data_IF_409033170018
#
_entry.id   IF_409033170018
#
_cell.length_a   1.000
_cell.length_b   1.000
_cell.length_c   1.000
_cell.angle_alpha   90.00
_cell.angle_beta   90.00
_cell.angle_gamma   90.00
#
_symmetry.space_group_name_H-M   'P 1'
#
loop_
_entity.id
_entity.type
_entity.pdbx_description
1 polymer ?
#
# COMPACT_ATOMS: atom_id res chain seq x y z
N UNK A 1 12.24 -5.32 -19.55
CA UNK A 1 11.42 -5.46 -18.49
C UNK A 1 11.36 -3.85 -18.38
N UNK A 2 12.32 -3.25 -18.26
CA UNK A 2 12.06 -1.77 -17.82
C UNK A 2 11.35 -0.59 -18.87
N UNK A 3 11.21 -0.88 -19.95
CA UNK A 3 10.28 -0.08 -21.07
C UNK A 3 9.22 -0.29 -21.05
N UNK A 4 8.30 -1.69 -20.42
CA UNK A 4 7.05 -1.78 -20.01
C UNK A 4 7.05 -1.26 -18.80
N UNK A 5 7.89 -1.21 -17.84
CA UNK A 5 7.59 -1.06 -16.76
C UNK A 5 7.25 0.87 -16.76
N UNK A 6 7.71 1.27 -17.58
CA UNK A 6 8.11 2.92 -17.92
C UNK A 6 6.71 3.03 -18.43
N UNK A 7 6.31 2.41 -19.38
CA UNK A 7 5.10 2.15 -20.24
C UNK A 7 3.62 2.11 -19.50
N UNK A 8 3.58 1.72 -18.73
CA UNK A 8 2.44 0.85 -18.08
C UNK A 8 2.47 1.03 -16.79
N UNK A 9 3.01 1.59 -16.16
CA UNK A 9 3.40 1.79 -14.47
C UNK A 9 3.52 3.48 -14.26
N UNK A 10 4.78 3.96 -14.68
CA UNK A 10 5.33 5.45 -13.93
C UNK A 10 5.05 5.92 -14.93
N UNK A 11 4.36 5.84 -16.43
CA UNK A 11 4.56 7.14 -17.69
C UNK A 11 2.64 7.59 -16.72
N UNK A 12 1.77 6.48 -16.92
CA UNK A 12 0.63 6.35 -16.49
C UNK A 12 0.24 7.25 -15.13
N UNK A 13 0.90 7.21 -14.33
CA UNK A 13 1.05 7.91 -12.94
C UNK A 13 1.23 9.31 -12.71
N UNK A 14 2.11 9.77 -13.61
CA UNK A 14 2.41 10.62 -13.38
C UNK A 14 2.40 11.77 -14.63
N UNK A 15 1.96 11.31 -15.95
CA UNK A 15 0.78 11.97 -16.79
C UNK A 15 -0.38 11.85 -16.41
N UNK A 16 -0.99 10.90 -15.76
CA UNK A 16 -2.61 11.04 -15.35
C UNK A 16 -2.48 12.31 -13.90
N UNK A 17 -1.49 12.05 -13.10
CA UNK A 17 -1.23 13.18 -12.05
C UNK A 17 -1.70 14.49 -12.92
N UNK A 18 -0.31 14.57 -13.73
CA UNK A 18 0.20 16.08 -14.60
C UNK A 18 -2.11 16.52 -14.85
N UNK A 19 -2.48 15.51 -16.10
CA UNK A 19 -3.53 15.91 -16.88
C UNK A 19 -4.65 15.84 -15.31
N UNK A 20 -4.85 15.80 -14.18
CA UNK A 20 -5.88 16.44 -13.30
C UNK A 20 -5.41 17.64 -12.60
N UNK A 21 -3.81 17.73 -12.62
CA UNK A 21 -4.04 18.72 -12.01
C UNK A 21 -4.11 20.09 -13.21
N UNK A 22 -3.64 20.14 -14.05
CA UNK A 22 -3.86 20.78 -15.32
C UNK A 22 -5.51 21.28 -15.67
N UNK A 23 -6.40 20.44 -15.42
CA UNK A 23 -7.93 20.00 -15.13
C UNK A 23 -8.10 21.00 -13.97
N UNK A 24 -7.66 20.80 -12.73
CA UNK A 24 -7.77 21.70 -12.02
C UNK A 24 -7.73 23.08 -12.33
N UNK A 25 -6.67 23.38 -12.62
CA UNK A 25 -6.42 25.01 -12.79
C UNK A 25 -6.87 25.71 -13.82
N UNK A 26 -7.31 24.61 -15.04
CA UNK A 26 -8.56 25.17 -15.78
C UNK A 26 -9.98 25.69 -15.38
N UNK A 27 -10.33 24.55 -14.28
CA UNK A 27 -11.67 24.68 -13.77
C UNK A 27 -11.60 25.97 -12.98
N UNK A 28 -10.81 26.51 -12.09
CA UNK A 28 -10.88 27.64 -10.91
C UNK A 28 -11.73 27.65 -10.31
N UNK A 29 -12.33 26.40 -9.44
CA UNK A 29 -13.55 26.10 -8.68
C UNK A 29 -12.81 25.32 -7.86
N UNK A 30 -12.18 24.34 -8.18
CA UNK A 30 -11.88 23.51 -6.80
C UNK A 30 -11.22 24.55 -5.91
N UNK A 31 -11.15 23.86 -4.43
CA UNK A 31 -10.50 24.31 -3.33
C UNK A 31 -9.91 22.80 -2.73
N UNK A 32 -10.34 22.27 -2.60
CA UNK A 32 -9.61 20.81 -1.74
C UNK A 32 -9.15 20.35 -2.62
N UNK A 33 -7.84 19.32 -3.13
CA UNK A 33 -7.40 18.26 -3.47
C UNK A 33 -6.52 17.45 -2.46
N UNK A 34 -7.52 16.46 -2.27
CA UNK A 34 -7.05 14.96 -1.51
C UNK A 34 -6.11 13.73 -2.20
N UNK A 35 -4.90 14.43 -2.06
CA UNK A 35 -4.20 12.59 -3.06
C UNK A 35 -3.96 11.41 -2.40
N UNK A 36 -4.35 10.66 -2.87
CA UNK A 36 -4.37 9.73 -2.63
C UNK A 36 -2.78 8.88 -3.45
N UNK A 37 -1.93 8.85 -2.19
CA UNK A 37 -0.80 7.78 -2.91
C UNK A 37 -0.35 6.77 -2.23
N UNK A 38 0.71 6.23 -1.55
CA UNK A 38 1.14 4.96 -1.01
C UNK A 38 1.92 5.15 0.23
N UNK A 39 2.22 4.41 1.08
CA UNK A 39 3.99 4.09 1.41
C UNK A 39 4.98 3.61 0.69
N UNK A 40 4.31 3.45 -0.44
CA UNK A 40 5.77 3.26 -1.56
C UNK A 40 6.43 4.18 -1.78
N UNK A 41 5.66 5.49 -1.58
CA UNK A 41 6.13 6.61 -2.06
C UNK A 41 7.41 7.50 -0.98
N UNK A 42 6.93 6.82 0.13
CA UNK A 42 7.63 6.97 1.55
C UNK A 42 9.04 5.96 1.63
N UNK A 43 8.85 4.34 1.03
CA UNK A 43 9.08 3.02 1.49
C UNK A 43 11.10 3.27 0.65
N UNK A 44 11.85 3.14 1.25
CA UNK A 44 13.17 3.10 0.60
C UNK A 44 13.30 1.84 -0.14
N UNK A 45 14.55 1.32 -0.81
CA UNK A 45 14.46 0.55 -1.05
C UNK A 45 14.82 -0.63 0.03
N UNK A 46 16.09 -0.50 0.70
CA UNK A 46 16.25 -1.31 2.10
C UNK A 46 15.87 -0.75 3.40
N UNK A 47 15.89 -1.14 4.32
CA UNK A 47 15.91 -0.66 5.64
C UNK A 47 16.41 -1.94 6.74
N UNK A 48 16.63 -1.50 7.89
CA UNK A 48 17.01 -1.96 8.79
C UNK A 48 15.62 -3.01 9.45
N UNK A 49 16.16 -4.17 10.55
CA UNK A 49 14.96 -4.74 11.19
C UNK A 49 14.57 -3.84 12.15
N UNK A 50 13.26 -3.78 12.00
CA UNK A 50 12.53 -2.53 13.54
C UNK A 50 12.36 -1.37 12.72
N UNK A 51 12.87 -0.86 11.73
CA UNK A 51 13.05 0.28 11.39
C UNK A 51 11.58 0.85 11.56
N UNK A 52 11.04 2.34 11.96
CA UNK A 52 9.96 2.97 11.60
C UNK A 52 10.44 3.80 10.94
N UNK A 53 9.77 4.52 10.07
CA UNK A 53 9.50 5.19 8.81
C UNK A 53 8.50 5.99 9.31
N UNK A 54 8.50 7.47 8.91
CA UNK A 54 7.62 8.80 9.29
C UNK A 54 7.44 9.90 7.84
N UNK A 55 6.59 10.37 7.79
CA UNK A 55 6.12 11.05 6.35
C UNK A 55 7.45 11.67 5.94
N UNK A 56 8.44 12.35 6.62
CA UNK A 56 9.69 13.02 6.50
C UNK A 56 10.19 11.71 5.20
N UNK A 57 9.92 10.66 5.26
CA UNK A 57 10.94 9.56 4.23
C UNK A 57 10.10 9.69 3.00
N UNK A 58 11.25 9.33 1.88
CA UNK A 58 11.14 9.62 0.59
C UNK A 58 11.33 8.24 0.40
N UNK A 59 10.58 7.39 -1.22
CA UNK A 59 11.40 6.51 -1.77
C UNK A 59 12.01 7.32 -3.06
N UNK A 60 13.18 8.55 -2.79
CA UNK A 60 13.99 8.51 -3.53
C UNK A 60 15.31 7.73 -4.39
N UNK A 61 15.50 6.53 -3.40
CA UNK A 61 16.16 5.74 -4.17
C UNK A 61 15.29 4.49 -4.90
N UNK A 62 14.15 4.71 -5.26
CA UNK A 62 13.59 3.74 -6.52
C UNK A 62 13.49 3.87 -7.64
N UNK A 63 14.20 2.68 -8.22
CA UNK A 63 14.44 2.79 -9.90
C UNK A 63 13.33 2.43 -10.68
N UNK A 64 12.96 2.26 -11.67
CA UNK A 64 12.38 1.75 -13.23
C UNK A 64 12.78 -0.10 -12.63
N UNK A 65 14.03 -0.61 -12.55
CA UNK A 65 14.52 -1.75 -12.46
C UNK A 65 14.18 -2.43 -11.20
N UNK A 66 13.97 -2.19 -10.06
CA UNK A 66 13.52 -2.67 -8.78
C UNK A 66 12.74 -2.60 -8.38
N UNK A 67 12.11 -0.97 -8.28
CA UNK A 67 10.62 -0.81 -7.52
C UNK A 67 10.19 0.20 -8.05
N UNK A 68 9.58 -0.16 -9.59
CA UNK A 68 8.94 1.17 -10.82
C UNK A 68 7.73 1.63 -10.12
N UNK A 69 6.90 0.18 -9.30
CA UNK A 69 5.59 1.15 -8.59
C UNK A 69 6.17 2.24 -7.45
N UNK A 70 7.04 2.06 -6.79
CA UNK A 70 7.47 3.40 -5.84
C UNK A 70 7.76 4.45 -6.46
N UNK A 71 8.85 4.05 -7.45
CA UNK A 71 9.04 4.86 -8.22
C UNK A 71 7.98 6.20 -9.00
N UNK A 72 7.17 5.13 -9.09
CA UNK A 72 5.37 5.91 -9.84
C UNK A 72 4.91 7.45 -9.03
N UNK A 73 4.73 6.37 -7.67
CA UNK A 73 4.01 6.82 -6.62
C UNK A 73 4.55 8.05 -6.22
N UNK A 74 6.44 8.14 -5.66
CA UNK A 74 7.39 9.10 -6.09
C UNK A 74 7.05 9.91 -6.05
N UNK A 75 7.37 10.09 -7.61
CA UNK A 75 7.04 11.34 -8.62
C UNK A 75 6.01 11.76 -8.90
N UNK A 76 4.90 11.16 -8.50
CA UNK A 76 3.64 11.60 -8.71
C UNK A 76 3.23 12.25 -7.80
N UNK A 77 3.98 11.85 -6.22
CA UNK A 77 3.27 12.56 -5.40
C UNK A 77 4.27 13.46 -5.49
N UNK A 78 5.58 13.69 -5.70
CA UNK A 78 6.36 15.15 -5.57
C UNK A 78 5.68 15.83 -6.27
N UNK A 79 5.37 15.03 -7.90
CA UNK A 79 4.40 16.40 -8.90
C UNK A 79 3.03 17.82 -8.18
N UNK A 80 2.36 16.53 -7.36
CA UNK A 80 1.29 16.91 -7.03
C UNK A 80 1.81 18.27 -5.92
N UNK A 81 2.82 18.12 -5.03
CA UNK A 81 3.45 18.36 -3.84
C UNK A 81 4.33 19.90 -4.32
N UNK A 82 4.91 19.89 -5.09
CA UNK A 82 5.66 21.03 -6.62
C UNK A 82 4.57 21.91 -7.00
N UNK A 83 3.20 21.32 -7.85
CA UNK A 83 2.35 22.15 -8.01
C UNK A 83 1.46 22.91 -7.08
N UNK A 84 1.84 22.08 -6.20
CA UNK A 84 0.71 23.05 -5.10
C UNK A 84 1.49 24.39 -4.28
N UNK A 85 2.92 23.48 -4.44
CA UNK A 85 3.68 25.15 -3.58
C UNK A 85 3.51 26.03 -4.32
N UNK A 86 3.08 26.18 -5.88
CA UNK A 86 2.97 27.54 -6.74
C UNK A 86 1.64 28.17 -6.22
N UNK A 87 0.56 27.56 -6.01
CA UNK A 87 -0.69 28.24 -5.75
C UNK A 87 -0.76 28.91 -4.63
N UNK A 88 0.25 29.20 -3.95
CA UNK A 88 -0.23 30.61 -2.65
C UNK A 88 -1.08 30.32 -1.67
N UNK A 89 -1.56 29.16 -1.29
CA UNK A 89 -2.67 28.63 -0.56
C UNK A 89 -3.82 29.12 -1.02
N UNK A 90 -4.13 28.50 -1.82
CA UNK A 90 -5.66 29.27 -2.90
C UNK A 90 -6.01 27.50 -2.78
N UNK A 91 -5.46 26.66 -2.86
CA UNK A 91 -6.13 25.64 -2.80
C UNK A 91 -5.73 24.46 -1.86
N UNK A 92 -6.54 24.30 -0.90
CA UNK A 92 -6.24 23.10 0.14
C UNK A 92 -5.71 21.84 -0.09
N UNK A 93 -4.53 21.09 -0.22
CA UNK A 93 -3.92 20.53 -0.38
C UNK A 93 -3.68 19.10 0.78
N UNK A 94 -3.99 17.57 0.90
CA UNK A 94 -3.67 16.92 1.58
C UNK A 94 -2.87 15.39 0.86
N UNK A 95 -2.10 14.94 1.30
CA UNK A 95 -1.78 13.31 0.96
C UNK A 95 -1.84 12.70 1.89
N UNK A 96 -2.43 11.47 1.62
CA UNK A 96 -2.94 10.05 2.08
C UNK A 96 -2.47 9.42 1.07
N UNK A 97 -1.18 8.29 2.51
CA UNK A 97 -0.64 7.51 1.96
C UNK A 97 -0.47 6.00 2.97
N UNK A 98 -1.60 5.59 2.27
CA UNK A 98 -2.47 4.15 2.50
C UNK A 98 -1.04 2.93 2.16
N UNK A 99 -1.10 2.16 3.27
CA UNK A 99 -0.53 0.64 2.91
C UNK A 99 -1.48 -0.29 2.22
N UNK A 100 -1.02 -1.33 2.49
CA UNK A 100 -1.73 -2.77 2.06
C UNK A 100 -3.28 -2.60 2.52
N UNK A 101 -3.74 -2.14 1.43
CA UNK A 101 -5.50 -1.84 1.69
C UNK A 101 -6.18 -3.19 1.58
N UNK A 102 -6.56 -3.53 2.35
CA UNK A 102 -7.90 -4.93 3.21
C UNK A 102 -9.16 -4.39 3.63
N UNK A 103 -10.39 -5.26 3.36
CA UNK A 103 -11.51 -5.18 4.25
C UNK A 103 -12.52 -5.56 3.13
N UNK A 104 -13.66 -5.65 2.68
CA UNK A 104 -14.79 -5.89 2.13
C UNK A 104 -14.56 -5.42 0.64
N UNK A 105 -13.79 -6.53 -0.60
CA UNK A 105 -14.70 -5.94 -1.74
C UNK A 105 -15.71 -5.62 -2.16
N UNK A 106 -16.01 -4.61 -3.01
CA UNK A 106 -17.07 -4.04 -3.68
C UNK A 106 -16.91 -4.93 -5.12
N UNK A 107 -16.28 -5.10 -5.69
CA UNK A 107 -16.02 -6.12 -6.88
C UNK A 107 -14.67 -7.09 -6.96
N UNK A 108 -14.78 -7.65 -8.20
CA UNK A 108 -14.28 -8.75 -8.68
C UNK A 108 -12.34 -8.19 -8.78
N UNK A 109 -13.13 -6.62 -9.37
CA UNK A 109 -11.53 -5.94 -10.34
C UNK A 109 -10.61 -5.72 -8.56
N UNK A 110 -11.34 -5.24 -7.47
CA UNK A 110 -10.40 -4.53 -6.55
C UNK A 110 -9.41 -6.18 -5.93
N UNK A 111 -9.81 -6.86 -6.53
CA UNK A 111 -8.59 -8.24 -6.07
C UNK A 111 -7.75 -8.17 -6.88
N UNK A 112 -7.53 -7.54 -7.86
CA UNK A 112 -6.27 -7.19 -8.71
C UNK A 112 -4.76 -6.43 -7.62
N UNK A 113 -5.95 -5.48 -6.97
CA UNK A 113 -4.90 -4.50 -5.66
C UNK A 113 -4.18 -5.21 -4.96
N UNK A 114 -4.86 -4.73 -3.50
CA UNK A 114 -3.89 -5.09 -2.48
C UNK A 114 -4.58 -6.00 -2.00
N UNK A 115 -5.63 -6.84 -2.13
CA UNK A 115 -6.12 -8.07 -1.81
C UNK A 115 -5.50 -9.20 -2.68
N UNK A 116 -4.91 -9.21 -3.79
CA UNK A 116 -4.23 -10.26 -4.37
C UNK A 116 -3.43 -11.03 -3.33
N UNK A 117 -2.55 -10.37 -2.30
CA UNK A 117 -1.85 -11.04 -1.07
C UNK A 117 -2.38 -12.14 -0.68
N UNK A 118 -3.89 -12.06 -0.41
CA UNK A 118 -4.86 -12.73 0.24
C UNK A 118 -4.88 -14.11 -1.04
N UNK A 119 -5.14 -13.19 -2.54
CA UNK A 119 -6.04 -14.51 -3.24
C UNK A 119 -4.62 -15.74 -3.53
N UNK A 120 -3.40 -15.33 -3.53
CA UNK A 120 -2.26 -16.60 -3.43
C UNK A 120 -2.72 -17.41 -2.40
N UNK A 121 -2.89 -16.78 -1.36
CA UNK A 121 -3.29 -18.15 -0.47
C UNK A 121 -4.32 -18.44 -0.34
N UNK A 122 -5.31 -18.02 -0.73
CA UNK A 122 -7.16 -18.92 -1.15
C UNK A 122 -7.03 -19.77 -2.36
N UNK A 123 -6.30 -18.99 -3.22
CA UNK A 123 -5.67 -20.35 -4.45
C UNK A 123 -5.14 -20.98 -4.21
N UNK A 124 -3.93 -20.94 -3.30
CA UNK A 124 -3.01 -21.77 -3.12
C UNK A 124 -2.28 -21.96 -4.09
N UNK A 125 -1.71 -20.40 -4.79
CA UNK A 125 -0.47 -20.57 -5.64
C UNK A 125 0.72 -20.84 -5.42
N UNK A 126 1.03 -20.54 -4.14
CA UNK A 126 2.34 -21.06 -3.07
C UNK A 126 2.38 -22.45 -2.07
N UNK A 127 2.37 -23.45 -1.94
CA UNK A 127 2.10 -24.07 -0.94
C UNK A 127 2.62 -23.84 0.62
N UNK A 128 3.47 -22.87 0.56
CA UNK A 128 3.86 -22.42 2.30
C UNK A 128 3.85 -20.43 1.96
N UNK A 129 3.80 -20.16 3.10
CA UNK A 129 4.28 -18.80 3.30
C UNK A 129 5.71 -18.66 3.84
N UNK A 130 5.82 -17.16 2.96
CA UNK A 130 7.23 -16.83 3.23
C UNK A 130 7.41 -16.31 4.34
N UNK A 131 8.60 -15.58 4.93
CA UNK A 131 8.41 -14.49 6.58
C UNK A 131 8.37 -13.14 6.19
N UNK A 132 7.23 -13.03 5.28
CA UNK A 132 6.83 -11.12 4.94
C UNK A 132 6.35 -10.62 6.33
N UNK A 133 6.61 -9.35 6.49
CA UNK A 133 6.15 -8.76 7.38
C UNK A 133 5.22 -7.68 6.88
N UNK A 134 3.74 -7.72 6.86
CA UNK A 134 3.07 -6.69 5.82
C UNK A 134 2.22 -5.78 6.98
N UNK A 135 2.07 -4.21 6.03
CA UNK A 135 1.40 -3.52 6.80
C UNK A 135 0.04 -3.52 6.36
N UNK A 136 -0.70 -3.38 7.10
CA UNK A 136 -2.44 -3.16 6.43
C UNK A 136 -3.15 -1.84 7.37
N UNK A 137 -3.89 -1.52 6.51
CA UNK A 137 -4.66 -0.50 6.28
C UNK A 137 -6.61 -1.44 5.90
N UNK A 138 -7.70 -0.63 7.23
CA UNK A 138 -8.77 -0.75 6.31
C UNK A 138 -9.46 -0.14 5.13
N UNK A 139 -10.01 -0.57 4.18
CA UNK A 139 -10.63 0.02 3.31
C UNK A 139 -11.44 1.29 3.68
N UNK A 140 -12.25 0.94 5.01
CA UNK A 140 -13.36 1.96 5.50
C UNK A 140 -12.00 3.16 6.32
N UNK A 141 -11.11 2.56 6.89
CA UNK A 141 -10.92 3.85 7.38
C UNK A 141 -9.63 4.74 6.28
N UNK A 142 -9.21 3.94 4.99
CA UNK A 142 -8.65 5.05 4.19
C UNK A 142 -9.64 5.88 3.37
N UNK A 143 -10.95 5.24 3.77
CA UNK A 143 -12.37 6.08 2.91
C UNK A 143 -12.21 6.77 3.96
N UNK A 144 -12.62 6.55 5.36
CA UNK A 144 -12.70 7.84 5.87
C UNK A 144 -11.56 9.18 6.45
N UNK A 145 -10.30 8.72 6.12
CA UNK A 145 -9.59 9.60 6.07
C UNK A 145 -9.25 10.44 4.66
N UNK A 146 -9.89 9.98 4.24
CA UNK A 146 -9.87 11.14 3.01
C UNK A 146 -10.98 12.16 3.21
N UNK A 147 -12.49 11.67 3.91
CA UNK A 147 -13.21 12.57 4.12
C UNK A 147 -12.90 13.54 5.35
N UNK A 148 -12.14 13.09 5.92
CA UNK A 148 -11.95 14.25 7.20
C UNK A 148 -10.88 14.73 7.06
N UNK A 149 -9.65 14.60 6.16
CA UNK A 149 -8.93 15.78 5.32
C UNK A 149 -9.09 16.89 4.31
N UNK A 150 -10.36 16.45 4.03
CA UNK A 150 -11.29 17.65 3.43
C UNK A 150 -11.10 19.00 4.30
N UNK A 151 -11.39 18.84 5.95
CA UNK A 151 -11.49 20.05 6.52
C UNK A 151 -10.67 19.75 8.08
N UNK A 152 -9.92 18.43 7.82
CA UNK A 152 -8.98 18.73 9.12
C UNK A 152 -7.44 18.22 8.53
N UNK A 153 -6.63 18.15 9.82
CA UNK A 153 -5.27 17.98 9.20
C UNK A 153 -4.85 19.63 8.81
N UNK A 154 -3.52 19.36 8.86
CA UNK A 154 -2.86 20.70 7.78
C UNK A 154 -3.04 21.05 6.63
N UNK A 155 -2.39 22.00 5.87
CA UNK A 155 -2.35 22.44 4.09
C UNK A 155 -1.22 21.59 3.87
N UNK A 156 -1.07 21.35 2.80
CA UNK A 156 0.40 20.37 2.49
C UNK A 156 0.53 19.33 3.72
N UNK A 157 -0.60 18.78 3.89
CA UNK A 157 -0.24 17.39 5.08
C UNK A 157 0.29 16.42 4.28
N UNK A 158 0.79 15.34 5.02
CA UNK A 158 1.39 13.94 4.15
C UNK A 158 1.07 13.30 5.47
N UNK A 159 0.16 12.27 5.35
CA UNK A 159 -0.63 11.32 6.68
C UNK A 159 -0.42 9.98 6.33
N UNK A 160 0.34 9.33 7.11
CA UNK A 160 -0.01 7.37 6.89
C UNK A 160 -0.74 6.95 7.97
N UNK A 161 -1.51 6.33 6.87
CA UNK A 161 -2.68 5.60 6.81
C UNK A 161 -2.47 4.13 7.12
N UNK A 162 -1.89 3.39 7.99
CA UNK A 162 -1.44 2.19 8.56
C UNK A 162 -2.20 2.10 9.92
N UNK A 163 -3.18 1.11 10.18
CA UNK A 163 -3.86 0.60 11.24
C UNK A 163 -2.94 -0.58 12.02
N UNK A 164 -2.01 -1.47 11.52
CA UNK A 164 -1.00 -2.10 11.60
C UNK A 164 -0.11 -3.05 11.19
N UNK A 165 0.93 -4.06 11.59
CA UNK A 165 1.47 -5.23 11.06
C UNK A 165 1.00 -6.34 11.25
N UNK A 166 1.07 -7.37 10.27
CA UNK A 166 0.81 -8.55 10.42
C UNK A 166 1.89 -9.11 9.39
N UNK A 167 2.73 -10.83 9.87
CA UNK A 167 3.29 -11.69 9.34
C UNK A 167 2.77 -11.98 8.49
N UNK A 168 3.08 -12.34 7.26
CA UNK A 168 2.04 -13.43 6.68
C UNK A 168 2.00 -14.72 6.99
N UNK A 169 2.12 -15.29 8.11
CA UNK A 169 1.82 -16.84 8.74
C UNK A 169 0.84 -16.47 9.83
N UNK A 170 0.84 -15.35 9.92
CA UNK A 170 -0.56 -15.45 11.09
C UNK A 170 -1.46 -14.91 10.65
N UNK A 171 -1.54 -14.25 9.59
CA UNK A 171 -2.54 -14.04 7.98
C UNK A 171 -3.31 -14.98 7.90
N UNK A 172 -2.40 -15.97 7.21
CA UNK A 172 -2.75 -17.39 6.86
C UNK A 172 -3.74 -18.35 7.93
N UNK A 173 -2.61 -18.18 9.49
CA UNK A 173 -3.68 -18.30 10.27
C UNK A 173 -4.69 -18.43 10.95
N UNK A 174 -5.07 -17.13 10.64
CA UNK A 174 -6.34 -15.89 11.05
C UNK A 174 -7.66 -16.59 9.85
N UNK A 175 -7.03 -16.68 8.76
CA UNK A 175 -8.03 -16.78 7.30
C UNK A 175 -8.30 -18.38 8.18
N UNK A 176 -7.54 -19.34 8.29
CA UNK A 176 -7.71 -21.00 8.20
C UNK A 176 -8.43 -20.91 9.53
N UNK A 177 -8.30 -20.36 10.72
CA UNK A 177 -8.87 -20.54 12.12
C UNK A 177 -10.03 -19.96 11.61
N UNK A 178 -10.46 -19.07 11.45
CA UNK A 178 -12.14 -18.25 10.99
C UNK A 178 -12.59 -19.47 10.06
N UNK A 179 -12.03 -19.58 8.91
CA UNK A 179 -12.32 -20.75 7.11
C UNK A 179 -11.80 -22.02 7.63
N UNK A 180 -12.15 -23.08 8.32
CA UNK A 180 -11.13 -24.26 8.52
C UNK A 180 -11.52 -25.25 6.99
N UNK A 181 -12.93 -24.90 6.04
CA UNK A 181 -12.97 -25.46 4.91
C UNK A 181 -11.42 -24.68 4.03
N UNK A 182 -11.11 -23.68 3.99
CA UNK A 182 -10.26 -23.05 3.60
C UNK A 182 -8.80 -23.71 3.72
N UNK A 183 -8.15 -24.83 2.76
CA UNK A 183 -7.21 -24.95 2.94
C UNK A 183 -6.14 -24.18 2.46
N UNK A 184 -5.49 -23.00 2.89
CA UNK A 184 -4.97 -22.04 3.05
C UNK A 184 -3.49 -22.63 3.78
N UNK A 185 -2.29 -22.49 3.06
CA UNK A 185 -1.05 -22.84 3.59
C UNK A 185 -0.43 -22.18 4.96
N UNK A 186 -0.20 -22.82 5.91
CA UNK A 186 -0.26 -21.92 7.22
C UNK A 186 1.64 -22.43 7.67
N UNK A 187 1.83 -23.45 7.00
CA UNK A 187 3.58 -23.67 7.18
C UNK A 187 4.51 -22.68 6.64
N UNK A 188 5.40 -21.98 7.48
CA UNK A 188 6.37 -20.79 7.11
C UNK A 188 7.82 -21.79 6.58
N UNK A 189 8.35 -21.27 5.52
CA UNK A 189 9.76 -22.18 5.02
C UNK A 189 10.38 -21.44 5.92
N UNK A 190 11.80 -21.79 6.57
CA UNK A 190 12.68 -20.69 6.63
C UNK A 190 13.16 -19.51 5.93
N UNK A 191 13.97 -18.58 6.74
CA UNK A 191 14.62 -17.62 5.73
C UNK A 191 15.25 -17.81 4.77
N UNK A 192 16.33 -19.11 4.59
CA UNK A 192 17.29 -19.37 3.77
C UNK A 192 16.60 -19.90 2.77
N UNK A 193 15.61 -20.66 2.67
CA UNK A 193 14.94 -21.56 2.15
C UNK A 193 14.02 -20.49 0.67
N UNK A 194 13.50 -19.46 1.69
CA UNK A 194 12.99 -18.45 0.97
C UNK A 194 13.87 -17.50 -0.21
N UNK A 195 14.86 -17.51 0.04
CA UNK A 195 15.81 -16.56 -1.03
C UNK A 195 16.52 -18.47 -1.94
N UNK A 196 16.11 -18.80 -1.71
CA UNK A 196 16.78 -20.42 -2.77
C UNK A 196 15.37 -20.18 -3.72
N UNK A 197 14.25 -20.40 -3.12
CA UNK A 197 12.59 -19.92 -3.88
C UNK A 197 12.76 -18.58 -4.86
N UNK A 198 12.91 -17.97 -4.30
CA UNK A 198 13.24 -16.43 -5.13
C UNK A 198 14.19 -16.49 -6.23
N UNK A 199 14.90 -17.43 -6.32
CA UNK A 199 16.12 -17.45 -7.68
C UNK A 199 15.29 -18.23 -8.62
N UNK A 200 14.35 -18.59 -8.28
CA UNK A 200 13.80 -19.72 -9.32
C UNK A 200 12.29 -19.00 -9.79
N UNK A 201 11.90 -17.48 -8.60
CA UNK A 201 10.47 -17.28 -9.03
C UNK A 201 10.53 -16.21 -10.34
N UNK A 202 9.65 -16.45 -11.28
CA UNK A 202 9.87 -15.16 -12.22
C UNK A 202 9.43 -13.36 -11.66
N UNK A 203 9.13 -13.87 -10.79
CA UNK A 203 8.21 -12.52 -9.94
C UNK A 203 9.02 -11.36 -8.98
N UNK A 204 9.84 -12.59 -8.23
CA UNK A 204 10.48 -11.96 -7.07
C UNK A 204 12.15 -12.01 -7.16
N UNK A 205 13.21 -11.32 -7.22
CA UNK A 205 14.10 -11.13 -7.15
C UNK A 205 15.28 -11.76 -6.14
N UNK A 206 16.49 -12.34 -6.01
CA UNK A 206 17.23 -12.80 -4.53
C UNK A 206 17.21 -11.37 -4.09
N UNK A 207 17.33 -10.15 -4.51
CA UNK A 207 17.99 -9.02 -4.36
C UNK A 207 16.56 -7.86 -3.19
N UNK A 208 15.35 -8.07 -4.29
CA UNK A 208 14.45 -8.30 -3.41
C UNK A 208 13.96 -9.27 -1.74
N UNK A 209 14.11 -10.27 -2.12
CA UNK A 209 14.28 -11.15 -1.23
C UNK A 209 15.16 -10.89 0.18
N UNK A 210 16.42 -10.30 -0.24
CA UNK A 210 17.57 -9.86 1.03
C UNK A 210 17.03 -9.31 1.39
N UNK A 211 16.56 -8.11 0.87
CA UNK A 211 16.08 -6.69 1.20
C UNK A 211 14.78 -6.58 2.21
N UNK A 212 13.83 -7.57 2.20
CA UNK A 212 12.84 -7.29 2.63
C UNK A 212 11.91 -8.48 3.51
N UNK A 213 12.45 -9.98 3.04
CA UNK A 213 12.05 -11.35 3.81
C UNK A 213 12.61 -10.82 5.44
N UNK A 214 11.97 -11.33 6.26
CA UNK A 214 12.47 -11.45 7.46
C UNK A 214 12.43 -9.90 8.34
N UNK A 215 12.44 -9.30 7.56
CA UNK A 215 12.61 -7.79 8.23
C UNK A 215 10.96 -7.08 8.70
N UNK A 216 11.06 -6.55 9.69
CA UNK A 216 10.02 -5.94 10.68
C UNK A 216 10.38 -4.34 9.71
N UNK A 217 8.88 -3.91 9.50
CA UNK A 217 9.03 -1.89 8.99
C UNK A 217 7.64 -1.86 9.41
N UNK A 218 7.84 -0.67 10.39
CA UNK A 218 6.89 -0.31 10.92
C UNK A 218 6.54 1.31 10.35
N UNK A 219 5.66 1.85 10.69
CA UNK A 219 5.15 3.10 10.24
C UNK A 219 4.89 4.25 11.11
N UNK A 220 4.91 5.78 11.73
CA UNK A 220 4.40 6.32 12.22
C UNK A 220 3.39 6.78 11.75
N UNK A 221 2.06 6.19 12.06
CA UNK A 221 0.62 6.74 11.69
C UNK A 221 0.19 7.63 12.70
N UNK A 222 0.82 8.19 13.81
CA UNK A 222 0.09 8.92 14.57
C UNK A 222 -0.22 10.25 14.41
N UNK A 223 0.33 11.01 13.63
CA UNK A 223 0.31 12.62 12.73
C UNK A 223 -1.51 12.05 12.28
N UNK A 224 -1.48 10.96 11.54
CA UNK A 224 -3.32 10.77 11.28
C UNK A 224 -4.28 10.94 12.34
N UNK A 225 -3.70 10.15 13.36
CA UNK A 225 -4.73 10.39 14.59
C UNK A 225 -4.85 11.00 15.25
N UNK A 226 -3.61 12.32 15.28
CA UNK A 226 -3.98 13.48 15.85
C UNK A 226 -4.29 14.19 15.08
N UNK A 227 -4.11 14.14 13.86
CA UNK A 227 -4.52 15.87 12.87
C UNK A 227 -5.65 15.81 11.97
N UNK A 228 -6.33 14.26 12.23
CA UNK A 228 -7.69 13.66 11.29
C UNK A 228 -8.55 13.14 12.07
N UNK A 229 -8.09 12.84 13.21
CA UNK A 229 -8.78 12.26 14.43
C UNK A 229 -8.70 10.64 14.14
N UNK A 230 -8.09 9.91 13.32
CA UNK A 230 -8.61 8.36 13.10
C UNK A 230 -8.32 7.59 14.37
N UNK A 231 -9.21 6.67 14.08
CA UNK A 231 -9.03 5.29 15.25
C UNK A 231 -9.18 4.61 14.08
N UNK A 232 -7.99 3.27 14.51
CA UNK A 232 -7.92 2.13 13.17
C UNK A 232 -8.81 1.08 13.69
N UNK A 233 -8.71 0.28 12.55
CA UNK A 233 -9.80 -1.08 12.83
C UNK A 233 -8.34 -2.14 13.05
N UNK A 234 -9.00 -3.15 13.98
CA UNK A 234 -7.56 -3.80 13.95
C UNK A 234 -7.46 -4.92 13.09
N UNK A 235 -6.28 -4.88 12.19
CA UNK A 235 -5.55 -5.78 11.33
C UNK A 235 -6.02 -6.65 10.87
N UNK A 236 -6.16 -7.57 11.93
CA UNK A 236 -6.58 -8.97 11.52
C UNK A 236 -8.15 -8.91 11.52
N UNK A 237 -8.80 -8.21 11.84
CA UNK A 237 -10.34 -7.61 11.39
C UNK A 237 -10.50 -7.32 9.50
N UNK A 238 -9.64 -6.70 9.56
CA UNK A 238 -9.44 -6.29 8.26
C UNK A 238 -9.07 -7.24 7.09
N UNK A 239 -8.02 -8.10 7.43
CA UNK A 239 -8.30 -9.36 6.61
C UNK A 239 -9.12 -10.40 6.48
N UNK A 240 -9.57 -10.62 7.87
CA UNK A 240 -11.02 -11.37 8.35
C UNK A 240 -12.00 -11.56 6.95
N UNK A 241 -12.28 -9.58 7.18
CA UNK A 241 -13.82 -9.15 6.46
C UNK A 241 -13.07 -9.16 4.80
N UNK A 242 -12.16 -9.02 4.29
CA UNK A 242 -12.10 -9.34 2.96
C UNK A 242 -12.67 -10.87 2.41
N UNK A 243 -12.32 -11.73 3.51
CA UNK A 243 -13.08 -12.87 3.12
C UNK A 243 -14.08 -13.22 2.62
N UNK A 244 -15.29 -13.12 3.17
CA UNK A 244 -16.44 -13.34 2.84
C UNK A 244 -17.59 -13.10 1.31
N UNK A 245 -17.22 -11.39 1.04
CA UNK A 245 -17.71 -11.30 -0.29
C UNK A 245 -16.78 -12.37 -1.73
N UNK A 246 -15.38 -12.36 -1.15
CA UNK A 246 -14.95 -13.29 -2.39
C UNK A 246 -15.81 -14.61 -2.40
N UNK A 247 -16.06 -15.68 -1.34
CA UNK A 247 -16.26 -16.61 -1.30
C UNK A 247 -17.94 -16.81 -1.94
N UNK A 248 -18.69 -15.23 -1.40
CA UNK A 248 -20.16 -15.31 -1.86
C UNK A 248 -20.26 -15.12 -3.01
N UNK A 249 -19.13 -14.48 -3.76
CA UNK A 249 -19.78 -14.03 -4.84
C UNK A 249 -18.93 -15.23 -6.02
N UNK A 250 -18.06 -16.10 -5.27
CA UNK A 250 -17.40 -16.45 -6.51
C UNK A 250 -16.17 -16.55 -6.82
N UNK A 251 -15.47 -15.46 -6.34
CA UNK A 251 -13.95 -15.23 -7.09
C UNK A 251 -12.88 -15.20 -6.52
N UNK A 252 -12.85 -16.36 -5.97
CA UNK A 252 -11.90 -17.48 -5.20
C UNK A 252 -11.21 -18.00 -6.80
#
# INVERSE_FOLDING_TARGET
KSKRAQEKIVDPSVVGTRNVLDAIDSSGTVRCLIHTSSTAAIRPSSWEDGQTLTTDTWAEDATIEENPYGLAKYSAERLVRDWHSSKEDSIRMVTINPCVVLGPPLSKRHLNGSPSILMMLLRREIPFVIPMHISIVDVRDVAEAHVRAMTQGHNAGRYLVVSGQMWWKDISKAIRSKNPSLRVPTRQIPYFLSLIVSIFHPRVSLSWARMHLGKRLFWDASPAQRDLGMKWKNPKDSVLDTIPPILENGWK
#
